data_IF_174074683001
#
_entry.id   IF_174074683001
#
_cell.length_a   1.000
_cell.length_b   1.000
_cell.length_c   1.000
_cell.angle_alpha   90.00
_cell.angle_beta   90.00
_cell.angle_gamma   90.00
#
_symmetry.space_group_name_H-M   'P 1'
#
loop_
_entity.id
_entity.type
_entity.pdbx_description
1 polymer ?
#
# COMPACT_ATOMS: atom_id res chain seq x y z
N UNK A 1 52.84 54.02 -23.05
CA UNK A 1 52.76 52.46 -23.25
C UNK A 1 51.98 52.00 -22.42
N UNK A 2 50.70 51.71 -22.40
CA UNK A 2 49.92 51.09 -21.20
C UNK A 2 49.50 49.79 -22.10
N UNK A 3 49.78 48.73 -21.07
CA UNK A 3 49.15 47.77 -21.48
C UNK A 3 48.00 46.87 -20.91
N UNK A 4 46.88 47.26 -21.81
CA UNK A 4 45.43 46.60 -20.79
C UNK A 4 45.52 45.17 -21.23
N UNK A 5 45.70 44.31 -20.06
CA UNK A 5 45.21 43.08 -20.15
C UNK A 5 43.44 42.82 -19.89
N UNK A 6 43.32 42.28 -20.76
CA UNK A 6 41.58 41.93 -20.92
C UNK A 6 41.41 40.58 -20.05
N UNK A 7 41.10 40.50 -18.68
CA UNK A 7 40.36 39.70 -18.55
C UNK A 7 39.00 38.45 -19.05
N UNK A 8 39.27 37.47 -19.03
CA UNK A 8 37.92 36.83 -20.15
C UNK A 8 37.52 35.97 -18.87
N UNK A 9 36.34 36.30 -18.24
CA UNK A 9 35.68 35.15 -17.58
C UNK A 9 35.28 34.48 -17.85
N UNK A 10 35.46 33.01 -17.71
CA UNK A 10 34.56 31.86 -18.39
C UNK A 10 33.47 31.48 -17.69
N UNK A 11 32.25 32.04 -17.98
CA UNK A 11 30.84 31.22 -17.44
C UNK A 11 31.05 29.70 -17.29
N UNK A 12 30.96 29.49 -16.04
CA UNK A 12 30.82 27.87 -15.79
C UNK A 12 29.01 27.45 -15.43
N UNK A 13 28.49 27.55 -17.15
CA UNK A 13 27.08 26.83 -16.55
C UNK A 13 27.01 25.43 -15.53
N UNK A 14 26.38 25.18 -14.50
CA UNK A 14 25.85 24.71 -13.95
C UNK A 14 24.75 23.54 -14.50
N UNK A 15 25.61 22.39 -15.81
CA UNK A 15 24.49 21.59 -16.27
C UNK A 15 23.58 20.62 -15.14
N UNK A 16 22.50 20.93 -14.89
CA UNK A 16 21.26 20.33 -14.47
C UNK A 16 21.35 18.53 -14.82
N UNK A 17 21.83 18.15 -14.25
CA UNK A 17 21.55 16.65 -14.82
C UNK A 17 19.92 16.35 -13.98
N UNK A 18 19.11 16.37 -15.48
CA UNK A 18 17.83 16.20 -14.59
C UNK A 18 18.18 13.88 -14.90
N UNK A 19 18.36 13.32 -13.38
CA UNK A 19 18.13 12.39 -13.40
C UNK A 19 16.42 11.93 -13.76
N UNK A 20 16.32 11.03 -14.78
CA UNK A 20 15.25 10.51 -14.86
C UNK A 20 15.39 9.49 -13.46
N UNK A 21 14.23 10.04 -12.79
CA UNK A 21 13.57 8.69 -11.60
C UNK A 21 13.09 7.72 -12.26
N UNK A 22 14.20 6.48 -12.10
CA UNK A 22 12.80 5.34 -12.45
C UNK A 22 12.33 5.02 -11.26
N UNK A 23 10.62 5.14 -11.67
CA UNK A 23 9.58 4.78 -10.51
C UNK A 23 10.33 3.56 -9.51
N UNK A 24 10.80 3.38 -8.12
CA UNK A 24 11.75 2.57 -7.60
C UNK A 24 10.31 2.57 -6.70
N UNK A 25 9.97 1.65 -6.09
CA UNK A 25 9.08 1.87 -5.04
C UNK A 25 9.12 2.33 -3.71
N UNK A 26 8.48 2.58 -3.12
CA UNK A 26 8.25 3.53 -1.95
C UNK A 26 8.85 2.49 -0.84
N UNK A 27 9.80 3.20 0.02
CA UNK A 27 10.98 2.90 0.67
C UNK A 27 11.34 3.61 1.80
N UNK A 28 11.10 3.00 2.90
CA UNK A 28 11.37 4.04 4.04
C UNK A 28 12.41 3.18 5.08
N UNK A 29 13.33 3.78 6.02
CA UNK A 29 13.89 3.18 7.21
C UNK A 29 13.01 2.86 8.17
N UNK A 30 13.51 1.71 8.57
CA UNK A 30 12.38 1.11 9.49
C UNK A 30 12.86 2.14 10.93
N UNK A 31 12.03 2.26 11.77
CA UNK A 31 11.58 3.53 12.40
C UNK A 31 12.16 2.32 14.01
N UNK A 32 12.50 3.54 14.66
CA UNK A 32 13.52 2.83 16.19
C UNK A 32 12.27 1.44 16.81
N UNK A 33 13.29 0.46 17.38
CA UNK A 33 12.19 0.07 18.14
C UNK A 33 11.03 0.81 18.70
N UNK A 34 10.18 -0.21 19.17
CA UNK A 34 8.22 0.43 19.68
C UNK A 34 7.83 1.49 19.29
N UNK A 35 8.66 2.11 17.92
CA UNK A 35 7.49 3.15 16.80
C UNK A 35 7.64 2.21 15.75
N UNK A 36 6.20 2.53 14.97
CA UNK A 36 5.79 1.68 14.06
C UNK A 36 5.47 2.69 13.00
N UNK A 37 5.32 4.19 12.84
CA UNK A 37 5.08 4.82 11.64
C UNK A 37 6.07 5.40 10.85
N UNK A 38 5.91 5.25 9.43
CA UNK A 38 7.10 5.62 8.22
C UNK A 38 6.12 6.29 7.66
N UNK A 39 7.01 7.05 6.67
CA UNK A 39 6.77 8.17 6.06
C UNK A 39 5.91 9.49 5.90
N UNK A 40 5.57 10.06 5.12
CA UNK A 40 4.89 11.24 5.42
C UNK A 40 3.41 12.02 4.48
N UNK A 41 2.45 12.19 4.95
CA UNK A 41 1.76 12.56 3.60
C UNK A 41 1.75 13.61 2.96
N UNK A 42 2.03 13.17 1.61
CA UNK A 42 2.47 14.03 0.77
C UNK A 42 1.48 14.97 -0.14
N UNK A 43 1.88 15.99 -0.94
CA UNK A 43 0.32 17.18 -1.91
C UNK A 43 1.19 17.39 -3.00
N UNK A 44 0.24 16.95 -3.77
CA UNK A 44 0.92 17.52 -5.51
C UNK A 44 -0.48 18.48 -5.79
N UNK A 45 0.41 18.86 -7.36
CA UNK A 45 -0.96 20.01 -7.89
C UNK A 45 -1.58 18.88 -9.12
N UNK A 46 -2.13 18.68 -9.59
CA UNK A 46 -3.06 17.53 -10.60
C UNK A 46 -2.56 18.47 -12.08
N UNK A 47 -2.52 18.20 -12.63
CA UNK A 47 -2.24 18.36 -14.09
C UNK A 47 -3.65 17.96 -14.74
N UNK A 48 -3.76 19.17 -16.02
CA UNK A 48 -5.14 18.96 -16.70
C UNK A 48 -5.23 17.09 -17.38
N UNK A 49 -4.48 17.26 -17.50
CA UNK A 49 -4.84 15.41 -18.05
C UNK A 49 -4.30 14.08 -17.63
N UNK A 50 -4.44 14.30 -15.74
CA UNK A 50 -3.82 13.39 -14.48
C UNK A 50 -5.39 12.64 -14.90
N UNK A 51 -4.72 11.61 -14.43
CA UNK A 51 -6.17 10.79 -13.33
C UNK A 51 -5.73 10.33 -12.22
N UNK A 52 -6.67 9.75 -11.49
CA UNK A 52 -6.06 8.76 -10.18
C UNK A 52 -5.49 8.10 -9.98
N UNK A 53 -5.67 7.19 -11.49
CA UNK A 53 -4.81 5.91 -11.77
C UNK A 53 -3.24 6.46 -12.01
N UNK A 54 -3.13 7.19 -13.01
CA UNK A 54 -1.95 7.63 -13.93
C UNK A 54 -1.14 8.12 -12.41
N UNK A 55 -2.05 9.54 -11.22
CA UNK A 55 -1.38 9.67 -10.36
C UNK A 55 -0.82 8.69 -9.51
N UNK A 56 -1.77 7.57 -9.42
CA UNK A 56 -1.68 6.34 -8.64
C UNK A 56 -0.15 5.85 -8.74
N UNK A 57 -0.20 5.11 -10.34
CA UNK A 57 0.84 4.47 -11.02
C UNK A 57 2.00 5.25 -11.03
N UNK A 58 2.32 6.27 -11.03
CA UNK A 58 3.59 7.53 -10.49
C UNK A 58 4.09 7.63 -9.10
N UNK A 59 2.97 7.21 -8.55
CA UNK A 59 3.87 7.80 -7.16
C UNK A 59 3.61 6.18 -5.90
N UNK A 60 3.51 4.92 -6.87
CA UNK A 60 3.18 3.37 -6.43
C UNK A 60 2.31 3.37 -5.05
N UNK A 61 0.93 4.61 -5.44
CA UNK A 61 -0.17 4.30 -4.59
C UNK A 61 -0.85 3.01 -5.32
N UNK A 62 -2.21 2.48 -4.58
CA UNK A 62 -3.64 2.12 -4.81
C UNK A 62 -4.00 3.16 -5.28
N UNK A 63 -5.13 2.82 -6.58
CA UNK A 63 -6.06 3.37 -6.90
C UNK A 63 -7.30 4.01 -5.98
N UNK A 64 -7.93 2.77 -5.71
CA UNK A 64 -8.74 3.10 -3.78
C UNK A 64 -7.70 3.64 -2.73
N UNK A 65 -6.88 3.88 -2.57
CA UNK A 65 -5.76 4.52 -1.43
C UNK A 65 -5.71 5.97 -2.16
N UNK A 66 -5.81 6.11 -2.86
CA UNK A 66 -6.05 7.53 -3.64
C UNK A 66 -7.40 8.28 -3.76
N UNK A 67 -8.78 7.53 -3.67
CA UNK A 67 -10.15 7.98 -3.84
C UNK A 67 -10.44 8.52 -2.51
N UNK A 68 -9.61 7.16 -1.72
CA UNK A 68 -10.00 7.05 -0.32
C UNK A 68 -9.47 8.91 0.44
N UNK A 69 -8.35 8.95 0.22
CA UNK A 69 -7.60 10.36 0.47
C UNK A 69 -8.02 11.44 0.06
N UNK A 70 -8.63 11.53 -0.77
CA UNK A 70 -9.52 12.45 -1.58
C UNK A 70 -11.04 12.57 -2.03
N UNK A 71 -11.48 12.54 -0.72
CA UNK A 71 -13.14 12.66 -0.80
C UNK A 71 -13.91 13.78 -1.39
N UNK A 72 -14.62 13.73 -2.60
CA UNK A 72 -15.01 14.71 -3.28
C UNK A 72 -14.20 15.12 -4.40
N UNK A 73 -13.17 14.42 -5.23
CA UNK A 73 -12.58 14.64 -5.90
C UNK A 73 -12.73 13.84 -7.30
N UNK A 74 -12.96 14.36 -8.10
CA UNK A 74 -13.41 12.97 -9.47
C UNK A 74 -12.30 12.72 -9.83
N UNK A 75 -11.82 11.17 -9.65
CA UNK A 75 -10.72 10.26 -10.06
C UNK A 75 -10.69 10.30 -11.45
N UNK A 76 -11.50 10.35 -12.31
CA UNK A 76 -11.25 10.80 -13.84
C UNK A 76 -10.91 12.54 -14.22
N UNK A 77 -11.38 13.25 -13.72
CA UNK A 77 -10.50 14.52 -13.94
C UNK A 77 -10.61 15.05 -12.51
N UNK A 78 -9.62 15.14 -11.91
CA UNK A 78 -9.27 15.44 -10.63
C UNK A 78 -9.34 17.10 -10.73
N UNK A 79 -9.33 18.17 -11.59
CA UNK A 79 -8.64 19.50 -11.92
C UNK A 79 -7.42 20.32 -12.05
N UNK A 80 -6.95 20.52 -13.41
CA UNK A 80 -5.78 21.48 -13.50
C UNK A 80 -5.55 22.12 -12.18
N UNK A 81 -4.06 22.14 -11.26
CA UNK A 81 -4.21 22.80 -10.45
C UNK A 81 -4.60 22.30 -8.99
N UNK A 82 -5.69 21.33 -8.79
CA UNK A 82 -5.77 21.16 -7.72
C UNK A 82 -4.81 20.25 -6.84
N UNK A 83 -5.03 20.95 -5.20
CA UNK A 83 -4.24 19.89 -4.91
C UNK A 83 -4.57 18.40 -4.31
N UNK A 84 -4.06 17.15 -4.69
CA UNK A 84 -3.99 16.10 -4.37
C UNK A 84 -2.88 15.37 -3.15
N UNK A 85 -3.83 14.54 -2.44
CA UNK A 85 -3.26 14.06 -1.28
C UNK A 85 -2.96 13.03 -1.69
N UNK A 86 -1.39 12.70 -1.03
CA UNK A 86 -0.63 11.06 -1.76
C UNK A 86 -0.35 10.88 0.05
N UNK A 87 -1.44 9.67 -0.21
CA UNK A 87 -1.50 9.15 1.78
C UNK A 87 -0.21 8.17 1.57
N UNK A 88 1.01 8.69 1.74
CA UNK A 88 2.62 7.86 1.73
C UNK A 88 2.98 7.95 3.21
N UNK A 89 2.04 7.80 4.18
CA UNK A 89 2.45 7.52 5.71
C UNK A 89 1.36 6.77 6.11
N UNK A 90 2.41 5.41 6.98
CA UNK A 90 1.99 4.11 7.50
C UNK A 90 1.95 4.05 8.45
N UNK A 91 1.02 3.18 9.37
CA UNK A 91 1.16 2.31 10.27
C UNK A 91 1.86 0.90 9.81
N UNK A 92 3.02 0.29 10.22
CA UNK A 92 3.38 -1.03 9.87
C UNK A 92 2.79 -2.26 10.45
N UNK A 93 2.42 -2.80 9.66
CA UNK A 93 1.94 -4.01 9.92
C UNK A 93 2.14 -4.51 11.34
N UNK A 94 1.53 -5.10 12.53
CA UNK A 94 1.65 -5.58 13.49
C UNK A 94 2.59 -7.09 13.31
N UNK A 95 2.93 -7.42 14.39
CA UNK A 95 4.09 -8.59 14.19
C UNK A 95 5.39 -8.17 13.87
N UNK A 96 5.63 -10.00 13.03
CA UNK A 96 7.43 -9.82 12.50
C UNK A 96 7.92 -8.97 11.49
N UNK A 97 8.60 -7.91 11.96
CA UNK A 97 9.46 -7.20 10.40
C UNK A 97 10.12 -7.93 9.27
N UNK A 98 9.65 -9.37 9.26
CA UNK A 98 10.30 -10.00 8.14
C UNK A 98 10.00 -10.60 7.06
N UNK A 99 10.23 -10.76 5.62
CA UNK A 99 9.63 -10.85 4.59
C UNK A 99 8.87 -10.36 3.71
N UNK A 100 7.79 -10.88 3.13
CA UNK A 100 6.22 -10.25 2.68
C UNK A 100 5.48 -10.53 3.73
N UNK A 101 4.94 -9.23 3.88
CA UNK A 101 3.68 -9.24 4.75
C UNK A 101 2.36 -8.12 3.69
N UNK A 102 1.60 -8.85 3.84
CA UNK A 102 0.67 -8.37 3.09
C UNK A 102 -0.69 -8.47 3.66
N UNK A 103 -1.24 -6.45 3.42
CA UNK A 103 -2.24 -6.80 3.99
C UNK A 103 -3.48 -6.25 3.34
N UNK A 104 -4.49 -7.34 2.97
CA UNK A 104 -6.06 -7.31 2.08
C UNK A 104 -6.17 -5.98 2.45
N UNK A 105 -7.01 -5.41 3.19
CA UNK A 105 -7.77 -4.19 3.65
C UNK A 105 -7.07 -3.07 3.43
N UNK A 106 -6.10 -2.98 3.12
CA UNK A 106 -4.99 -1.87 2.74
C UNK A 106 -5.09 -1.91 1.24
N UNK A 107 -5.31 -3.40 0.74
CA UNK A 107 -4.81 -3.55 -0.74
C UNK A 107 -2.95 -2.92 -0.88
N UNK A 108 -2.15 -3.31 -0.23
CA UNK A 108 -0.75 -3.30 0.03
C UNK A 108 -0.31 -4.25 0.68
N UNK A 109 1.07 -4.50 0.13
CA UNK A 109 2.30 -5.44 0.62
C UNK A 109 3.61 -4.82 1.28
N UNK A 110 3.75 -5.13 2.41
CA UNK A 110 5.12 -4.27 2.71
C UNK A 110 6.19 -5.90 2.80
N UNK A 111 7.36 -5.35 2.26
CA UNK A 111 8.63 -6.34 2.22
C UNK A 111 9.96 -6.03 3.26
N UNK A 112 10.59 -6.95 4.06
CA UNK A 112 11.37 -6.75 4.39
C UNK A 112 12.46 -7.69 4.44
N UNK A 113 13.49 -6.76 3.53
CA UNK A 113 15.10 -7.60 3.15
C UNK A 113 15.46 -8.16 4.46
N UNK A 114 16.08 -9.18 4.72
CA UNK A 114 16.62 -9.84 5.58
C UNK A 114 18.20 -9.43 5.97
N UNK A 115 18.42 -8.40 6.78
CA UNK A 115 19.70 -7.66 7.64
C UNK A 115 19.86 -5.89 7.12
N UNK A 116 18.43 -6.14 6.00
CA UNK A 116 18.30 -4.44 6.08
C UNK A 116 17.42 -3.50 6.66
N UNK A 117 17.66 -2.21 7.60
CA UNK A 117 16.73 -1.90 7.78
C UNK A 117 16.35 -0.70 7.23
N UNK A 118 15.26 -1.33 6.30
CA UNK A 118 14.43 -0.82 5.64
C UNK A 118 13.35 -1.54 4.92
N UNK A 119 12.39 -1.18 4.76
CA UNK A 119 10.96 -1.72 4.27
C UNK A 119 10.30 -0.89 3.19
N UNK A 120 10.17 -1.87 2.22
CA UNK A 120 9.51 -1.80 0.87
C UNK A 120 8.12 -1.64 1.10
N UNK A 121 7.22 -0.71 0.31
CA UNK A 121 6.11 -1.18 0.03
C UNK A 121 5.56 -0.71 -1.22
N UNK A 122 4.30 -1.98 -1.49
CA UNK A 122 3.54 -1.97 -2.88
C UNK A 122 2.06 -2.05 -2.73
N UNK A 123 1.62 -1.21 -3.31
CA UNK A 123 0.22 -1.21 -4.02
C UNK A 123 0.08 -2.76 -4.50
N UNK A 124 -1.20 -3.17 -4.33
CA UNK A 124 -1.42 -4.77 -4.61
C UNK A 124 -3.13 -4.56 -5.04
N UNK A 125 -3.44 -5.23 -6.50
CA UNK A 125 -4.80 -5.55 -6.72
C UNK A 125 -4.30 -6.89 -6.20
N UNK A 126 -6.06 -7.19 -5.39
CA UNK A 126 -6.34 -8.50 -5.15
C UNK A 126 -7.41 -9.06 -5.05
N UNK A 127 -8.07 -10.16 -5.02
CA UNK A 127 -9.15 -10.91 -5.42
C UNK A 127 -10.37 -10.20 -5.44
N UNK A 128 -11.04 -10.33 -5.71
CA UNK A 128 -12.88 -9.64 -6.79
C UNK A 128 -13.73 -10.96 -5.99
N UNK A 129 -14.79 -10.32 -5.72
CA UNK A 129 -16.20 -10.98 -4.84
C UNK A 129 -16.25 -12.30 -5.70
N UNK A 130 -16.39 -13.42 -5.02
CA UNK A 130 -16.54 -14.72 -5.27
C UNK A 130 -15.09 -15.14 -5.16
N UNK A 131 -13.95 -14.53 -5.47
CA UNK A 131 -12.60 -14.99 -5.96
C UNK A 131 -11.54 -14.41 -4.75
N UNK A 132 -11.97 -14.50 -3.28
CA UNK A 132 -11.32 -13.96 -2.24
C UNK A 132 -9.84 -14.45 -2.36
N UNK A 133 -8.72 -13.45 -1.37
CA UNK A 133 -7.36 -13.54 -1.68
C UNK A 133 -7.17 -14.39 -0.33
N UNK A 134 -6.32 -15.65 0.00
CA UNK A 134 -6.39 -16.20 1.30
C UNK A 134 -6.12 -15.15 2.26
N UNK A 135 -6.42 -15.61 3.46
CA UNK A 135 -5.69 -15.42 4.51
C UNK A 135 -4.85 -16.21 5.35
N UNK A 136 -3.24 -16.66 5.36
CA UNK A 136 -2.47 -17.47 5.58
C UNK A 136 -0.86 -17.04 5.82
N UNK A 137 -0.26 -18.22 6.32
CA UNK A 137 1.31 -17.86 6.45
C UNK A 137 1.70 -19.22 5.17
N UNK A 138 2.47 -18.64 4.18
CA UNK A 138 3.27 -19.21 3.32
C UNK A 138 4.51 -18.78 2.79
N UNK A 139 5.25 -19.23 1.90
CA UNK A 139 6.58 -19.09 1.21
C UNK A 139 6.48 -18.70 0.05
N UNK A 140 7.38 -18.04 -0.90
CA UNK A 140 8.22 -18.03 -2.06
C UNK A 140 8.31 -19.82 -2.75
N UNK A 141 8.08 -20.09 -3.50
CA UNK A 141 8.59 -21.39 -3.55
C UNK A 141 9.06 -21.60 -5.19
N UNK A 142 8.67 -20.19 -5.78
CA UNK A 142 9.21 -20.33 -7.46
C UNK A 142 9.39 -19.05 -7.87
N UNK A 143 10.26 -18.98 -8.68
CA UNK A 143 10.46 -17.66 -9.43
C UNK A 143 10.39 -17.74 -10.99
N UNK A 144 9.12 -17.53 -11.40
CA UNK A 144 9.42 -17.11 -13.05
C UNK A 144 9.39 -15.85 -13.69
N UNK A 145 10.22 -16.03 -14.52
CA UNK A 145 10.90 -14.61 -15.32
C UNK A 145 10.14 -15.13 -16.73
N UNK A 146 9.42 -13.94 -17.24
CA UNK A 146 8.55 -14.47 -18.71
C UNK A 146 7.39 -15.12 -18.95
N UNK A 147 6.53 -15.52 -17.77
CA UNK A 147 5.37 -16.95 -17.08
C UNK A 147 4.93 -17.08 -18.29
N UNK A 148 4.54 -17.92 -19.39
CA UNK A 148 3.22 -18.57 -19.83
C UNK A 148 1.85 -18.71 -18.69
N UNK A 149 1.03 -17.98 -19.29
CA UNK A 149 -0.39 -18.37 -18.42
C UNK A 149 -0.83 -19.91 -18.94
N UNK A 150 -1.06 -20.43 -17.89
CA UNK A 150 -2.10 -21.84 -18.30
C UNK A 150 -3.63 -21.03 -17.47
N UNK A 151 -4.60 -20.65 -18.07
CA UNK A 151 -5.81 -20.48 -17.32
C UNK A 151 -6.00 -21.73 -16.35
N UNK A 152 -6.53 -21.63 -15.33
CA UNK A 152 -7.35 -22.48 -14.53
C UNK A 152 -8.98 -23.26 -15.24
N UNK A 153 -9.61 -23.78 -15.20
CA UNK A 153 -10.40 -24.57 -15.34
C UNK A 153 -11.67 -23.65 -15.36
N UNK A 154 -11.91 -22.92 -13.89
CA UNK A 154 -12.87 -22.16 -13.41
C UNK A 154 -12.96 -21.06 -14.92
N UNK A 155 -11.43 -20.37 -14.67
CA UNK A 155 -11.39 -19.14 -15.21
C UNK A 155 -11.39 -19.14 -16.65
N UNK A 156 -11.09 -20.50 -17.36
CA UNK A 156 -11.99 -20.92 -18.79
C UNK A 156 -13.34 -21.19 -19.07
N UNK A 157 -14.12 -21.50 -17.87
CA UNK A 157 -15.78 -21.77 -18.17
C UNK A 157 -16.29 -20.64 -17.91
N UNK A 158 -15.49 -19.37 -17.04
CA UNK A 158 -16.10 -18.15 -16.46
C UNK A 158 -16.33 -17.46 -18.18
N UNK A 159 -15.28 -17.33 -18.41
CA UNK A 159 -14.92 -16.67 -20.12
C UNK A 159 -15.35 -17.28 -20.72
N UNK A 160 -15.89 -18.72 -20.82
CA UNK A 160 -16.63 -18.94 -21.99
C UNK A 160 -18.38 -18.70 -22.04
N UNK A 161 -18.28 -19.14 -20.88
CA UNK A 161 -20.11 -18.62 -20.48
C UNK A 161 -20.39 -17.05 -21.08
N UNK A 162 -19.55 -16.32 -20.66
CA UNK A 162 -19.61 -14.54 -20.94
C UNK A 162 -19.28 -14.66 -22.50
N UNK A 163 -19.13 -15.65 -23.05
CA UNK A 163 -18.74 -15.54 -24.58
C UNK A 163 -17.77 -14.93 -25.04
N UNK A 164 -16.61 -14.98 -24.53
CA UNK A 164 -15.34 -14.39 -24.73
C UNK A 164 -14.37 -15.50 -23.99
N UNK A 165 -14.21 -17.06 -24.72
CA UNK A 165 -13.58 -17.69 -24.65
C UNK A 165 -11.98 -17.95 -24.63
N UNK A 166 -11.36 -18.01 -23.73
CA UNK A 166 -9.95 -17.87 -24.01
C UNK A 166 -9.00 -19.30 -24.61
N UNK A 167 -8.01 -18.97 -24.54
CA UNK A 167 -7.01 -19.97 -25.51
C UNK A 167 -6.18 -20.55 -23.64
N UNK A 168 -5.79 -22.17 -24.08
CA UNK A 168 -5.52 -22.48 -23.52
C UNK A 168 -4.32 -22.55 -22.75
N UNK A 169 -3.73 -21.75 -23.59
CA UNK A 169 -2.53 -21.14 -23.25
C UNK A 169 -2.07 -19.67 -23.71
N UNK A 170 -1.54 -18.93 -22.36
CA UNK A 170 -1.46 -17.20 -23.08
C UNK A 170 0.41 -17.54 -22.99
N UNK A 171 1.23 -17.40 -24.15
CA UNK A 171 2.32 -17.02 -24.16
C UNK A 171 3.28 -16.09 -23.63
N UNK A 172 4.14 -15.98 -22.74
CA UNK A 172 5.23 -15.02 -22.40
C UNK A 172 4.84 -13.55 -23.56
N UNK A 173 5.18 -12.58 -23.14
CA UNK A 173 4.82 -11.09 -23.66
C UNK A 173 3.14 -10.30 -23.36
N UNK A 174 3.17 -9.23 -24.14
CA UNK A 174 2.48 -8.24 -23.54
C UNK A 174 1.50 -7.95 -23.23
N UNK A 175 0.47 -9.08 -23.59
CA UNK A 175 -0.51 -9.62 -23.65
C UNK A 175 -0.75 -10.70 -22.85
N UNK A 176 0.40 -11.23 -21.81
CA UNK A 176 0.46 -12.64 -20.85
C UNK A 176 -0.47 -11.52 -19.45
N UNK A 177 -1.68 -11.81 -19.17
CA UNK A 177 -2.32 -11.00 -17.61
C UNK A 177 -0.93 -11.47 -16.31
N UNK A 178 -0.09 -12.55 -16.73
CA UNK A 178 1.12 -12.55 -15.65
C UNK A 178 2.20 -11.15 -15.28
N UNK A 179 1.66 -10.51 -16.58
CA UNK A 179 3.16 -9.85 -16.88
C UNK A 179 4.35 -10.64 -17.52
N UNK A 180 5.56 -9.62 -16.47
CA UNK A 180 6.78 -10.15 -17.01
C UNK A 180 7.55 -10.74 -16.04
N UNK A 181 6.73 -11.31 -14.70
CA UNK A 181 6.93 -11.97 -13.64
C UNK A 181 6.29 -12.31 -12.97
N UNK A 182 6.17 -13.98 -12.08
CA UNK A 182 5.44 -13.95 -11.46
C UNK A 182 5.90 -15.29 -10.47
N UNK A 183 5.89 -14.72 -9.03
CA UNK A 183 6.01 -15.72 -7.81
C UNK A 183 5.03 -17.08 -7.82
N UNK A 184 5.18 -18.10 -7.59
CA UNK A 184 4.54 -18.98 -6.62
C UNK A 184 4.53 -18.74 -5.49
N UNK A 185 3.38 -19.32 -4.74
CA UNK A 185 3.29 -19.41 -3.36
C UNK A 185 3.20 -20.81 -3.03
N UNK A 186 3.93 -21.05 -1.67
CA UNK A 186 3.44 -22.46 -1.28
C UNK A 186 1.91 -22.65 -1.27
N UNK A 187 0.92 -21.78 -0.68
CA UNK A 187 -0.62 -22.15 -0.96
C UNK A 187 -1.40 -22.46 -2.38
N UNK A 188 -1.59 -23.40 -2.80
CA UNK A 188 -1.96 -24.30 -3.92
C UNK A 188 -2.26 -23.01 -4.88
N UNK A 189 -2.15 -22.81 -6.25
CA UNK A 189 -2.87 -21.82 -6.68
C UNK A 189 -2.65 -20.16 -6.37
N UNK A 190 -2.08 -19.79 -5.48
CA UNK A 190 -1.54 -18.60 -5.19
C UNK A 190 -0.47 -17.89 -5.90
N UNK A 191 -0.47 -16.70 -6.27
CA UNK A 191 0.10 -16.10 -7.48
C UNK A 191 0.67 -14.55 -7.17
N UNK A 192 2.20 -14.37 -6.76
CA UNK A 192 2.31 -12.50 -7.01
C UNK A 192 2.79 -12.28 -8.58
N UNK A 193 2.05 -11.67 -9.20
CA UNK A 193 2.47 -11.32 -10.39
C UNK A 193 2.51 -10.49 -11.19
N UNK A 194 3.23 -9.83 -11.90
CA UNK A 194 2.76 -8.31 -12.95
C UNK A 194 1.21 -8.87 -13.45
N UNK A 195 1.15 -7.91 -14.81
CA UNK A 195 -0.01 -7.21 -15.13
C UNK A 195 0.11 -7.11 -16.22
N UNK A 196 -0.47 -7.20 -17.55
CA UNK A 196 -1.03 -6.65 -18.75
C UNK A 196 -2.29 -5.71 -18.84
N UNK A 197 -2.34 -5.30 -17.61
CA UNK A 197 -3.69 -4.34 -17.10
C UNK A 197 -3.79 -3.39 -16.93
N UNK A 198 -3.62 -1.68 -17.47
CA UNK A 198 -3.16 -0.52 -16.79
C UNK A 198 -3.98 -0.23 -15.43
N UNK A 199 -4.96 -0.90 -15.43
CA UNK A 199 -5.80 -0.30 -14.15
C UNK A 199 -6.10 -1.93 -13.13
N UNK A 200 -6.38 -1.18 -12.12
CA UNK A 200 -6.31 -2.85 -11.15
C UNK A 200 -5.26 -2.86 -9.92
N UNK A 201 -4.80 -2.16 -10.15
CA UNK A 201 -3.48 -1.80 -8.95
C UNK A 201 -4.33 -1.28 -7.48
N UNK A 202 -4.32 -1.64 -6.21
CA UNK A 202 -5.21 -1.15 -5.33
C UNK A 202 -6.64 -1.33 -5.50
N UNK A 203 -7.23 -2.53 -6.07
CA UNK A 203 -8.66 -3.21 -6.61
C UNK A 203 -8.76 -4.31 -6.34
N UNK A 204 -10.05 -4.76 -6.13
CA UNK A 204 -10.43 -6.07 -5.95
C UNK A 204 -10.91 -6.62 -7.88
N UNK A 205 -9.69 -6.96 -8.40
CA UNK A 205 -9.77 -7.48 -9.44
C UNK A 205 -9.21 -8.69 -10.03
N UNK A 206 -9.00 -9.36 -9.65
CA UNK A 206 -8.04 -10.90 -9.52
C UNK A 206 -8.89 -11.92 -8.99
N UNK A 207 -8.42 -13.14 -9.75
CA UNK A 207 -8.89 -14.61 -9.43
C UNK A 207 -8.31 -14.55 -7.59
N UNK A 208 -8.24 -14.20 -7.02
CA UNK A 208 -7.64 -14.36 -5.76
C UNK A 208 -5.86 -14.21 -6.08
N UNK A 209 -4.95 -14.14 -7.04
CA UNK A 209 -3.52 -14.12 -7.06
C UNK A 209 -3.26 -12.38 -6.59
N UNK A 210 -2.13 -11.62 -6.27
CA UNK A 210 -1.83 -10.48 -6.08
C UNK A 210 -1.10 -10.02 -7.23
N UNK A 211 -1.75 -9.22 -7.65
CA UNK A 211 -1.41 -8.10 -8.96
C UNK A 211 -0.67 -6.87 -8.58
N UNK A 212 0.43 -7.17 -8.89
CA UNK A 212 1.46 -5.68 -8.74
C UNK A 212 1.92 -4.67 -10.32
N UNK A 213 2.27 -3.92 -10.22
CA UNK A 213 3.10 -3.23 -11.30
C UNK A 213 3.62 -3.95 -12.01
N UNK A 214 3.98 -3.66 -13.00
CA UNK A 214 5.36 -4.51 -13.34
C UNK A 214 6.76 -4.33 -13.21
N UNK A 215 6.77 -2.96 -12.82
CA UNK A 215 8.41 -2.35 -12.34
C UNK A 215 8.01 -2.84 -10.93
N UNK A 216 7.38 -2.95 -9.91
CA UNK A 216 7.78 -3.11 -8.80
C UNK A 216 7.42 -4.80 -8.69
N UNK A 217 6.76 -5.73 -9.85
CA UNK A 217 7.36 -7.16 -9.37
C UNK A 217 8.55 -7.81 -9.53
N UNK A 218 9.40 -6.81 -10.97
CA UNK A 218 10.63 -7.11 -11.29
C UNK A 218 11.64 -6.45 -9.96
N UNK A 219 11.50 -5.54 -9.79
CA UNK A 219 12.09 -5.23 -8.44
C UNK A 219 12.18 -5.86 -7.20
N UNK A 220 10.89 -6.42 -6.93
CA UNK A 220 10.57 -7.24 -6.16
C UNK A 220 11.36 -8.65 -6.18
N UNK A 221 11.28 -9.01 -7.71
CA UNK A 221 12.25 -10.65 -7.97
C UNK A 221 13.76 -10.26 -7.96
N UNK A 222 14.46 -9.03 -7.83
CA UNK A 222 15.01 -8.74 -7.75
C UNK A 222 15.99 -9.25 -6.35
N UNK A 223 15.14 -9.06 -4.87
CA UNK A 223 15.17 -8.63 -4.10
C UNK A 223 15.01 -10.12 -3.35
N UNK A 224 13.85 -10.22 -3.19
CA UNK A 224 13.36 -11.38 -2.71
C UNK A 224 13.42 -13.18 -3.13
N UNK A 225 14.25 -13.71 -2.49
CA UNK A 225 14.57 -15.22 -3.11
C UNK A 225 13.28 -16.02 -2.80
N UNK A 226 13.60 -17.11 -3.72
CA UNK A 226 12.73 -18.53 -2.69
C UNK A 226 13.18 -18.60 -1.32
N UNK A 227 11.67 -19.11 -0.74
CA UNK A 227 11.81 -19.37 0.40
C UNK A 227 11.57 -17.95 1.48
N UNK A 228 11.55 -17.07 1.25
CA UNK A 228 10.99 -15.85 1.62
C UNK A 228 9.40 -16.15 2.11
N UNK A 229 9.48 -15.87 3.19
CA UNK A 229 8.22 -15.98 4.26
C UNK A 229 6.71 -15.11 3.56
N UNK A 230 5.72 -15.59 4.00
CA UNK A 230 4.97 -14.24 3.44
C UNK A 230 3.59 -14.66 4.40
N UNK A 231 2.93 -13.90 5.06
CA UNK A 231 2.22 -13.59 5.81
C UNK A 231 1.03 -12.59 5.27
N UNK A 232 -0.18 -13.18 4.89
CA UNK A 232 -0.87 -12.40 4.40
C UNK A 232 -2.27 -12.58 5.53
N UNK A 233 -2.66 -11.23 5.71
CA UNK A 233 -4.22 -10.95 6.84
C UNK A 233 -4.80 -10.06 6.40
N UNK A 234 -6.02 -9.97 7.20
CA UNK A 234 -7.05 -8.46 6.90
C UNK A 234 -6.60 -7.70 7.81
N UNK A 235 -6.14 -6.88 7.84
CA UNK A 235 -6.18 -5.47 9.43
C UNK A 235 -6.55 -4.45 9.29
N UNK A 236 -8.31 -3.95 9.24
CA UNK A 236 -8.62 -2.64 8.57
C UNK A 236 -7.98 -1.74 9.39
N UNK A 237 -8.15 -1.75 10.90
CA UNK A 237 -7.69 -1.02 12.01
C UNK A 237 -6.55 -1.25 12.83
N UNK A 238 -5.16 -0.42 12.02
CA UNK A 238 -4.14 -0.73 12.82
C UNK A 238 -3.59 0.49 13.80
N UNK A 239 -3.47 0.27 14.92
CA UNK A 239 -2.70 0.85 15.74
C UNK A 239 -1.39 0.68 15.81
N UNK A 240 -0.42 1.75 16.21
CA UNK A 240 1.06 2.15 16.07
C UNK A 240 1.44 3.32 17.10
N UNK A 241 2.69 3.22 17.65
CA UNK A 241 3.20 4.43 18.46
C UNK A 241 4.26 5.08 17.17
N UNK A 242 4.33 6.22 17.34
CA UNK A 242 5.20 7.47 16.94
C UNK A 242 5.33 8.68 17.83
N UNK A 243 6.96 8.67 18.29
CA UNK A 243 7.38 10.12 18.88
C UNK A 243 6.46 9.52 20.71
N UNK A 244 6.03 8.68 20.66
CA UNK A 244 5.54 8.53 22.20
C UNK A 244 3.88 9.02 22.20
N UNK A 245 3.43 8.96 21.11
CA UNK A 245 1.73 9.68 20.83
C UNK A 245 1.26 7.92 19.84
N UNK A 246 0.02 7.82 20.07
CA UNK A 246 -0.59 6.69 19.75
C UNK A 246 -1.04 7.19 18.50
N UNK A 247 -1.25 6.56 17.11
CA UNK A 247 -2.00 6.67 15.92
C UNK A 247 -2.90 5.08 15.57
N UNK A 248 -4.02 5.84 14.76
CA UNK A 248 -4.79 4.64 14.18
C UNK A 248 -4.90 5.27 12.57
N UNK A 249 -4.82 3.96 11.93
CA UNK A 249 -4.92 3.79 10.57
C UNK A 249 -6.41 3.05 9.91
N UNK A 250 -6.96 3.80 9.43
CA UNK A 250 -8.23 2.85 9.03
C UNK A 250 -9.02 2.79 7.88
N UNK A 251 -9.27 1.40 7.27
CA UNK A 251 -9.27 0.89 5.76
C UNK A 251 -11.02 0.28 6.23
N UNK A 252 -11.42 -0.03 5.08
CA UNK A 252 -12.39 -0.32 4.98
C UNK A 252 -12.24 -2.19 5.20
N UNK A 253 -13.22 -2.48 6.22
CA UNK A 253 -13.16 -4.00 6.90
C UNK A 253 -13.33 -4.98 5.82
N UNK A 254 -12.98 -6.38 5.35
CA UNK A 254 -12.98 -7.15 4.42
C UNK A 254 -13.21 -8.71 4.82
N UNK A 255 -13.96 -9.08 5.12
CA UNK A 255 -14.30 -10.60 5.51
C UNK A 255 -13.05 -11.51 5.13
N UNK A 256 -13.12 -12.72 5.39
CA UNK A 256 -12.13 -13.60 4.82
C UNK A 256 -11.65 -13.83 3.82
N UNK A 257 -12.95 -13.78 2.88
CA UNK A 257 -13.05 -13.64 1.46
C UNK A 257 -12.43 -12.42 0.56
N UNK A 258 -12.01 -11.36 1.11
CA UNK A 258 -11.72 -9.66 1.05
C UNK A 258 -12.81 -9.33 0.46
N UNK A 259 -14.29 -9.93 0.83
CA UNK A 259 -14.95 -9.19 0.49
C UNK A 259 -15.84 -7.52 1.78
N UNK A 260 -16.26 -6.55 1.39
CA UNK A 260 -16.70 -5.62 2.58
C UNK A 260 -17.58 -6.60 3.58
N UNK A 261 -16.98 -6.52 5.51
CA UNK A 261 -17.01 -7.14 6.12
C UNK A 261 -19.01 -6.35 6.38
N UNK A 262 -19.63 -7.19 6.69
CA UNK A 262 -20.76 -6.67 7.36
C UNK A 262 -20.73 -6.41 8.42
N UNK A 263 -19.70 -6.51 9.27
CA UNK A 263 -19.44 -6.44 11.22
C UNK A 263 -19.51 -4.71 11.29
N UNK A 264 -20.43 -4.15 11.90
CA UNK A 264 -20.51 -3.10 13.03
C UNK A 264 -18.43 -2.52 12.89
N UNK A 265 -18.35 -1.45 12.11
CA UNK A 265 -17.56 -0.84 12.38
C UNK A 265 -16.93 -0.23 13.52
N UNK A 266 -18.08 -0.42 14.80
CA UNK A 266 -17.57 -0.02 15.85
C UNK A 266 -17.23 -1.09 16.77
N UNK A 267 -17.70 -2.11 16.63
CA UNK A 267 -17.28 -3.61 16.78
C UNK A 267 -15.78 -3.91 16.23
N UNK A 268 -16.05 -3.68 15.13
CA UNK A 268 -14.46 -3.88 14.88
C UNK A 268 -13.19 -2.81 14.77
N UNK A 269 -13.42 -2.25 15.48
CA UNK A 269 -12.69 -1.41 16.07
C UNK A 269 -12.10 -1.38 17.46
N UNK A 270 -13.50 -2.49 18.27
CA UNK A 270 -13.27 -2.50 19.34
C UNK A 270 -12.46 -3.73 19.32
N UNK A 271 -12.48 -4.85 18.95
CA UNK A 271 -11.88 -5.94 18.14
C UNK A 271 -10.33 -5.64 17.92
N UNK A 272 -10.16 -4.84 17.20
CA UNK A 272 -8.72 -4.07 17.23
C UNK A 272 -7.94 -3.53 18.68
N UNK A 273 -8.77 -2.83 18.86
CA UNK A 273 -8.29 -2.49 20.33
C UNK A 273 -7.74 -3.88 20.84
N UNK A 274 -8.57 -4.26 21.30
CA UNK A 274 -8.40 -5.77 22.28
C UNK A 274 -7.32 -6.48 21.89
N UNK A 275 -7.16 -6.46 20.33
CA UNK A 275 -5.68 -7.05 19.89
C UNK A 275 -4.84 -6.88 19.90
N UNK A 276 -4.75 -5.63 20.19
CA UNK A 276 -3.72 -4.41 20.58
C UNK A 276 -3.27 -3.49 21.66
N UNK A 277 -3.89 -4.50 22.96
CA UNK A 277 -4.05 -3.68 24.04
C UNK A 277 -2.87 -3.74 24.30
N UNK A 278 -1.50 -4.75 24.48
CA UNK A 278 -0.13 -4.19 24.98
C UNK A 278 0.43 -2.54 24.22
N UNK A 279 -0.47 -2.30 22.84
CA UNK A 279 0.51 -1.28 22.81
C UNK A 279 -0.84 0.05 23.12
N UNK A 280 -1.81 -0.17 23.19
CA UNK A 280 -3.01 0.48 23.76
C UNK A 280 -3.47 1.35 25.24
N UNK A 281 -2.76 0.34 25.95
CA UNK A 281 -3.02 -0.03 27.53
C UNK A 281 -2.50 1.55 27.96
N UNK A 282 -1.78 1.86 27.36
CA UNK A 282 -0.50 3.02 28.00
C UNK A 282 -1.08 4.47 27.46
N UNK A 283 -1.92 4.75 26.38
CA UNK A 283 -2.78 5.92 26.16
C UNK A 283 -4.25 6.44 27.05
N UNK A 284 -4.46 7.09 26.68
CA UNK A 284 -5.94 7.98 26.85
C UNK A 284 -6.14 8.14 25.34
N UNK A 285 -7.07 7.77 25.62
CA UNK A 285 -7.72 7.21 24.28
C UNK A 285 -8.91 8.33 23.55
N UNK A 286 -8.76 9.33 22.54
CA UNK A 286 -9.69 10.34 22.00
C UNK A 286 -10.47 9.48 21.13
N UNK A 287 -12.29 9.40 21.96
CA UNK A 287 -12.84 8.75 20.94
C UNK A 287 -13.78 9.44 20.18
N UNK A 288 -13.66 11.23 20.10
CA UNK A 288 -14.06 11.53 18.84
C UNK A 288 -13.36 11.27 17.77
N UNK A 289 -11.75 11.43 17.76
CA UNK A 289 -10.90 11.75 16.77
C UNK A 289 -10.73 9.91 16.85
N UNK A 290 -10.92 9.04 17.14
CA UNK A 290 -11.38 7.39 16.68
C UNK A 290 -12.37 7.24 15.69
N UNK A 291 -13.67 7.61 16.45
CA UNK A 291 -14.91 7.60 15.05
C UNK A 291 -14.73 8.54 14.20
N UNK A 292 -13.95 9.73 14.01
CA UNK A 292 -13.87 10.62 12.56
C UNK A 292 -12.72 9.75 11.62
N UNK A 293 -11.64 9.06 12.14
CA UNK A 293 -11.09 8.20 11.41
C UNK A 293 -11.78 6.68 10.87
N UNK A 294 -12.63 6.25 11.84
CA UNK A 294 -13.18 5.05 11.54
C UNK A 294 -14.10 5.11 10.64
N UNK A 295 -14.93 6.18 10.92
CA UNK A 295 -16.23 6.79 9.30
C UNK A 295 -15.53 7.27 8.37
N UNK A 296 -13.88 7.78 8.31
CA UNK A 296 -13.53 8.15 6.96
C UNK A 296 -12.84 7.28 5.96
N UNK A 297 -12.21 6.42 6.97
CA UNK A 297 -11.51 5.14 6.28
C UNK A 297 -10.23 5.93 5.00
N UNK A 298 -9.26 6.47 5.30
CA UNK A 298 -9.17 7.12 4.53
C UNK A 298 -7.76 7.10 4.26
N UNK A 299 -7.31 5.87 4.89
CA UNK A 299 -6.43 5.21 5.62
C UNK A 299 -5.07 6.21 5.18
N UNK A 300 -4.73 6.98 6.19
CA UNK A 300 -3.31 8.15 6.53
C UNK A 300 -3.56 7.49 8.18
N UNK A 301 -2.66 7.36 8.72
CA UNK A 301 -2.65 7.41 10.15
C UNK A 301 -3.18 9.14 10.93
N UNK A 302 -3.55 8.72 11.91
CA UNK A 302 -4.36 10.16 12.35
C UNK A 302 -3.89 9.33 14.05
N UNK A 303 -3.35 11.09 14.73
CA UNK A 303 -3.20 10.63 16.35
C UNK A 303 -4.77 10.65 16.91
N UNK A 304 -4.63 9.58 18.09
CA UNK A 304 -5.62 8.97 19.04
C UNK A 304 -5.44 8.84 20.12
N UNK A 305 -4.18 9.81 20.68
CA UNK A 305 -4.44 9.73 22.34
C UNK A 305 -4.18 11.57 22.49
N UNK A 306 -4.62 11.25 23.97
CA UNK A 306 -4.81 12.43 24.30
C UNK A 306 -3.71 12.86 25.25
N UNK A 307 -2.80 14.40 25.30
CA UNK A 307 -1.93 14.44 25.67
C UNK A 307 -2.24 14.43 27.39
N UNK A 308 -1.88 13.60 28.09
CA UNK A 308 -1.73 13.13 29.84
C UNK A 308 -1.26 14.68 30.71
N UNK A 309 -0.91 15.92 29.66
CA UNK A 309 -1.27 17.25 30.81
C UNK A 309 -2.48 17.84 30.47
N UNK A 310 -3.48 17.12 29.88
CA UNK A 310 -4.74 17.97 30.10
C UNK A 310 -5.31 17.22 30.92
N UNK A 311 -5.16 15.95 31.30
CA UNK A 311 -6.34 15.56 32.44
C UNK A 311 -6.34 15.56 33.90
N UNK A 312 -4.59 16.18 33.64
CA UNK A 312 -4.44 16.95 35.48
C UNK A 312 -5.04 18.20 35.99
N UNK A 313 -5.71 19.02 34.85
CA UNK A 313 -6.19 20.45 34.66
C UNK A 313 -8.03 20.21 35.49
N UNK A 314 -7.91 18.76 34.64
CA UNK A 314 -9.66 18.61 34.89
C UNK A 314 -9.81 17.69 36.49
N UNK A 315 -9.05 17.30 37.20
CA UNK A 315 -9.28 16.76 38.52
C UNK A 315 -9.01 17.92 39.98
N UNK A 316 -8.39 19.15 39.13
CA UNK A 316 -7.88 20.32 40.34
C UNK A 316 -9.54 21.40 40.49
N UNK A 317 -10.67 21.19 39.94
CA UNK A 317 -11.92 21.70 40.15
C UNK A 317 -13.05 21.11 40.80
N UNK A 318 -12.74 20.34 41.94
CA UNK A 318 -13.80 19.79 42.83
C UNK A 318 -14.06 20.51 44.06
N UNK A 319 -14.80 21.65 43.92
CA UNK A 319 -15.16 22.57 45.20
C UNK A 319 -15.66 21.69 45.91
N UNK A 320 -15.38 21.76 47.83
CA UNK A 320 -16.10 20.90 48.37
C UNK A 320 -17.50 22.03 48.88
#
# INVERSE_FOLDING_TARGET
MFCRASVVARLVSPAFLLIAGQAAALSFPLPPPGEDVVGEVRVIQAKYEDTFADIAKANDMGYLEMVAANPGVDPWLPGEGRNIVLPTRYILPPGPREGIVINLAEYRMYYYPKGENVVYTYPLGIGREGWGSPVTNTSIIDKIPNPAWYPPKSILEEHAAEGNPLPKVVPPGPDNPLGPFKFRLGTPGYLIHGSNKKFGIGMRVSHGCFRMLNDNVLELAKMAPVGTKVRIFSEPYKFGVSQGQLFLEAHTPLDDHGEPSVVDKHTAVLTALHNNEQITAGYQLDWNVIREVVAGEDGMPAEVSVPVSSVASTEAEMPF
#
